data_IF_894750873429
#
_entry.id   IF_894750873429
#
_cell.length_a   1.000
_cell.length_b   1.000
_cell.length_c   1.000
_cell.angle_alpha   90.00
_cell.angle_beta   90.00
_cell.angle_gamma   90.00
#
_symmetry.space_group_name_H-M   'P 1'
#
loop_
_entity.id
_entity.type
_entity.pdbx_description
1 polymer ?
#
# COMPACT_ATOMS: atom_id res chain seq x y z
N UNK A 1 -5.90 -28.81 5.07
CA UNK A 1 -6.50 -27.48 4.77
C UNK A 1 -7.52 -27.86 3.79
N UNK A 2 -8.53 -27.62 4.34
CA UNK A 2 -9.81 -27.65 3.22
C UNK A 2 -9.14 -26.50 1.94
N UNK A 3 -9.20 -26.93 0.95
CA UNK A 3 -8.62 -25.83 -0.16
C UNK A 3 -9.71 -25.03 -0.35
N UNK A 4 -9.47 -23.30 -0.56
CA UNK A 4 -10.76 -22.17 -0.95
C UNK A 4 -10.91 -22.76 -2.19
N UNK A 5 -12.40 -22.71 -2.20
CA UNK A 5 -13.42 -22.43 -3.62
C UNK A 5 -12.44 -21.36 -4.49
N UNK A 6 -12.19 -20.95 -4.38
CA UNK A 6 -11.25 -20.05 -5.29
C UNK A 6 -9.91 -20.17 -5.36
N UNK A 7 -9.23 -21.16 -4.79
CA UNK A 7 -7.90 -21.79 -5.03
C UNK A 7 -7.38 -21.57 -6.54
N UNK A 8 -6.22 -20.82 -6.64
CA UNK A 8 -5.59 -20.66 -8.27
C UNK A 8 -5.80 -19.80 -8.74
N UNK A 9 -7.26 -18.28 -8.16
CA UNK A 9 -8.14 -17.71 -8.55
C UNK A 9 -7.74 -16.05 -8.41
N UNK A 10 -7.81 -14.84 -8.91
CA UNK A 10 -7.38 -13.39 -8.25
C UNK A 10 -9.24 -12.97 -8.35
N UNK A 11 -8.78 -12.30 -6.81
CA UNK A 11 -10.56 -11.56 -6.49
C UNK A 11 -10.26 -10.65 -6.54
N UNK A 12 -10.72 -9.82 -7.41
CA UNK A 12 -11.16 -8.17 -7.99
C UNK A 12 -12.58 -8.26 -7.88
N UNK A 13 -12.76 -6.57 -7.97
CA UNK A 13 -14.14 -5.90 -7.12
C UNK A 13 -14.76 -6.31 -7.86
N UNK A 14 -14.87 -6.87 -9.41
CA UNK A 14 -15.77 -6.76 -10.42
C UNK A 14 -15.95 -8.94 -10.19
N UNK A 15 -15.61 -9.73 -9.40
CA UNK A 15 -15.07 -11.17 -9.76
C UNK A 15 -14.10 -11.55 -10.05
N UNK A 16 -13.81 -13.06 -9.98
CA UNK A 16 -12.54 -13.71 -9.94
C UNK A 16 -11.95 -13.67 -11.68
N UNK A 17 -10.94 -13.56 -11.67
CA UNK A 17 -10.24 -14.14 -12.60
C UNK A 17 -9.15 -14.90 -13.00
N UNK A 18 -8.57 -14.95 -14.07
CA UNK A 18 -7.22 -16.16 -13.61
C UNK A 18 -5.93 -14.91 -13.18
N UNK A 19 -5.15 -15.54 -13.31
CA UNK A 19 -3.60 -14.85 -12.94
C UNK A 19 -3.27 -14.27 -14.14
N UNK A 20 -3.49 -15.13 -15.06
CA UNK A 20 -2.96 -14.87 -16.42
C UNK A 20 -4.07 -13.16 -17.15
N UNK A 21 -4.50 -12.70 -15.95
CA UNK A 21 -5.23 -11.52 -16.50
C UNK A 21 -4.71 -10.33 -15.74
N UNK A 22 -4.01 -10.61 -14.94
CA UNK A 22 -3.11 -9.27 -13.84
C UNK A 22 -3.10 -8.06 -14.84
N UNK A 23 -1.60 -9.01 -15.79
CA UNK A 23 -0.66 -7.89 -16.90
C UNK A 23 0.32 -7.33 -15.57
N UNK A 24 0.32 -6.14 -16.33
CA UNK A 24 1.36 -4.87 -15.20
C UNK A 24 0.64 -4.40 -14.16
N UNK A 25 0.99 -4.41 -12.86
CA UNK A 25 -0.08 -4.65 -11.71
C UNK A 25 1.10 -3.46 -10.78
N UNK A 26 -0.08 -2.70 -10.40
CA UNK A 26 0.93 -1.69 -9.28
C UNK A 26 0.11 -2.24 -7.78
N UNK A 27 0.85 -3.06 -7.10
CA UNK A 27 0.58 -4.21 -6.03
C UNK A 27 0.10 -2.88 -4.53
N UNK A 28 0.50 -1.63 -4.50
CA UNK A 28 0.04 -0.70 -3.65
C UNK A 28 -0.56 0.43 -3.81
N UNK A 29 -1.68 0.91 -4.05
CA UNK A 29 -2.31 2.40 -4.20
C UNK A 29 -3.21 2.46 -3.50
N UNK A 30 -3.64 3.89 -3.58
CA UNK A 30 -5.37 3.68 -2.69
C UNK A 30 -5.86 5.10 -4.14
N UNK A 31 -6.92 4.64 -4.55
CA UNK A 31 -7.63 5.06 -5.63
C UNK A 31 -8.29 6.34 -4.88
N UNK A 32 -8.58 5.95 -3.73
CA UNK A 32 -10.03 6.86 -2.68
C UNK A 32 -9.57 6.68 -1.88
N UNK A 33 -9.43 7.64 -0.90
CA UNK A 33 -8.60 7.77 0.16
C UNK A 33 -9.28 9.13 0.98
N UNK A 34 -9.17 8.86 2.55
CA UNK A 34 -9.13 9.90 3.21
C UNK A 34 -8.58 9.75 4.47
N UNK A 35 -7.50 10.11 4.23
CA UNK A 35 -6.14 10.69 5.17
C UNK A 35 -6.71 11.15 6.83
N UNK A 36 -7.59 11.76 6.87
CA UNK A 36 -8.31 13.06 7.57
C UNK A 36 -8.86 12.08 9.01
N UNK A 37 -9.49 10.78 8.24
CA UNK A 37 -10.30 10.25 9.37
C UNK A 37 -9.27 9.31 10.57
N UNK A 38 -8.23 9.41 10.38
CA UNK A 38 -7.14 8.54 11.28
C UNK A 38 -6.74 9.89 12.40
N UNK A 39 -6.45 11.13 12.44
CA UNK A 39 -6.09 12.33 12.79
C UNK A 39 -4.70 11.58 13.16
N UNK A 40 -3.89 11.13 12.34
CA UNK A 40 -2.53 10.37 12.17
C UNK A 40 -1.55 11.01 11.14
N UNK A 41 -2.15 11.40 9.81
CA UNK A 41 -1.56 12.47 8.87
C UNK A 41 -1.63 13.86 8.99
N UNK A 42 -2.80 14.56 9.66
CA UNK A 42 -3.23 15.79 9.40
C UNK A 42 -3.03 16.48 11.11
N UNK A 43 -1.85 17.13 11.05
CA UNK A 43 -1.48 18.13 12.43
C UNK A 43 -1.04 19.36 12.17
N UNK A 44 -2.30 20.03 12.74
CA UNK A 44 -3.13 21.41 13.02
C UNK A 44 -1.34 22.16 13.29
N UNK A 45 -1.01 22.84 12.04
CA UNK A 45 0.05 23.69 12.37
C UNK A 45 -0.09 25.17 13.41
N UNK A 46 0.64 25.00 14.24
CA UNK A 46 1.44 25.47 15.48
C UNK A 46 1.54 27.16 14.95
N UNK A 47 2.30 27.66 13.82
CA UNK A 47 2.00 28.68 13.32
C UNK A 47 1.10 29.16 12.79
N UNK A 48 0.21 30.92 13.01
CA UNK A 48 -1.27 30.87 12.11
C UNK A 48 -0.71 31.19 10.70
N UNK A 49 0.18 31.88 10.29
CA UNK A 49 0.31 31.99 8.67
C UNK A 49 0.25 30.47 8.03
N UNK A 50 0.46 28.97 8.53
CA UNK A 50 0.55 27.96 8.16
C UNK A 50 -1.07 27.77 8.19
N UNK A 51 -1.54 27.67 9.40
CA UNK A 51 -2.66 27.00 9.68
C UNK A 51 -3.93 27.90 8.19
N UNK A 52 -3.63 28.89 8.37
CA UNK A 52 -4.24 29.66 6.88
C UNK A 52 -4.48 28.31 5.77
N UNK A 53 -3.08 28.15 5.32
CA UNK A 53 -3.09 27.23 4.35
C UNK A 53 -3.24 26.03 4.59
N UNK A 54 -3.02 25.33 5.40
CA UNK A 54 -3.46 23.90 6.26
C UNK A 54 -4.97 23.54 6.17
N UNK A 55 -5.72 24.39 5.97
CA UNK A 55 -7.48 24.60 5.42
C UNK A 55 -7.97 24.86 3.62
N UNK A 56 -6.69 25.00 3.53
CA UNK A 56 -7.01 25.70 1.31
C UNK A 56 -7.09 24.41 1.28
N UNK A 57 -8.04 24.76 -0.14
CA UNK A 57 -7.77 23.97 -1.09
C UNK A 57 -6.30 23.69 -1.87
N UNK A 58 -6.21 22.44 -2.65
CA UNK A 58 -4.52 22.38 -3.11
C UNK A 58 -5.09 23.15 -4.58
N UNK A 59 -4.14 24.34 -4.50
CA UNK A 59 -3.75 25.39 -6.06
C UNK A 59 -2.48 25.34 -6.13
N UNK A 60 -2.61 25.46 -7.21
CA UNK A 60 -1.27 25.80 -8.07
C UNK A 60 -0.31 27.34 -7.20
N UNK A 61 -1.27 28.33 -6.16
CA UNK A 61 -0.54 29.02 -5.87
C UNK A 61 0.07 28.66 -4.71
N UNK A 62 -0.40 27.83 -3.74
CA UNK A 62 -0.35 27.10 -2.93
C UNK A 62 0.74 25.88 -2.32
N UNK A 63 0.31 25.50 -3.81
CA UNK A 63 1.27 23.95 -3.91
C UNK A 63 2.90 23.86 -3.66
N UNK A 64 3.52 24.52 -4.11
CA UNK A 64 4.79 24.83 -3.16
C UNK A 64 4.58 24.84 -1.79
N UNK A 65 3.78 25.78 -0.77
CA UNK A 65 3.63 25.33 0.40
C UNK A 65 3.17 23.91 1.29
N UNK A 66 2.52 23.53 0.00
CA UNK A 66 1.33 22.18 0.32
C UNK A 66 2.59 21.09 0.23
N UNK A 67 3.29 21.09 -0.70
CA UNK A 67 4.45 19.77 -1.00
C UNK A 67 5.50 19.74 0.44
N UNK A 68 5.78 21.05 0.96
CA UNK A 68 6.72 20.67 2.31
C UNK A 68 5.82 20.66 3.53
N UNK A 69 4.47 21.22 3.37
CA UNK A 69 4.19 20.12 4.49
C UNK A 69 2.76 19.62 4.10
N UNK A 70 2.49 18.33 2.93
CA UNK A 70 2.07 17.48 2.59
C UNK A 70 0.76 16.67 3.81
N UNK A 71 1.55 16.59 5.50
CA UNK A 71 0.83 16.45 5.86
C UNK A 71 -0.29 17.24 7.12
N UNK A 72 0.06 18.14 6.96
CA UNK A 72 -0.67 19.61 7.27
C UNK A 72 -1.90 19.92 6.24
N UNK A 73 -1.85 19.84 4.93
CA UNK A 73 -3.29 20.53 4.35
C UNK A 73 -4.43 19.42 4.58
N UNK A 74 -5.43 19.48 4.88
CA UNK A 74 -6.57 18.97 4.90
C UNK A 74 -7.40 18.31 3.65
N UNK A 75 -7.34 19.47 2.46
CA UNK A 75 -7.46 19.04 1.45
C UNK A 75 -6.35 17.82 0.66
N UNK A 76 -5.24 18.16 0.46
CA UNK A 76 -4.18 17.02 0.15
C UNK A 76 -4.75 15.56 0.49
N UNK A 77 -4.91 15.53 1.77
CA UNK A 77 -4.92 13.86 2.22
C UNK A 77 -6.60 13.88 1.91
N UNK A 78 -7.44 14.09 0.70
CA UNK A 78 -8.17 13.43 0.76
C UNK A 78 -8.82 13.47 -0.77
N UNK A 79 -8.62 11.94 -0.92
CA UNK A 79 -8.77 11.45 -2.30
C UNK A 79 -10.25 10.98 -2.57
N UNK A 80 -11.56 11.29 -2.70
CA UNK A 80 -12.79 10.97 -2.52
C UNK A 80 -13.46 11.36 -3.75
N UNK A 81 -12.81 12.16 -4.65
CA UNK A 81 -13.71 12.46 -6.33
C UNK A 81 -13.17 11.46 -7.25
N UNK A 82 -14.60 10.34 -7.41
CA UNK A 82 -14.02 9.61 -8.39
C UNK A 82 -13.90 9.59 -10.15
N UNK A 83 -14.27 10.68 -10.64
CA UNK A 83 -13.95 11.17 -11.32
C UNK A 83 -12.71 11.45 -11.80
N UNK A 84 -11.96 12.35 -10.86
CA UNK A 84 -10.78 12.33 -10.45
C UNK A 84 -9.82 10.92 -10.57
N UNK A 85 -10.59 10.19 -9.42
CA UNK A 85 -9.75 9.22 -9.93
C UNK A 85 -9.94 7.68 -11.14
N UNK A 86 -10.75 7.89 -11.50
CA UNK A 86 -11.07 7.68 -12.81
C UNK A 86 -10.10 8.36 -14.09
N UNK A 87 -10.03 9.77 -14.15
CA UNK A 87 -9.39 10.07 -14.65
C UNK A 87 -7.46 10.17 -14.18
N UNK A 88 -7.02 9.92 -13.41
CA UNK A 88 -5.75 9.62 -13.32
C UNK A 88 -5.53 8.26 -13.55
N UNK A 89 -6.80 6.94 -12.96
CA UNK A 89 -6.08 5.67 -12.89
C UNK A 89 -5.92 5.31 -14.56
N UNK A 90 -7.06 6.24 -15.47
CA UNK A 90 -6.69 6.46 -16.93
C UNK A 90 -5.43 6.28 -17.69
N UNK A 91 -4.44 7.55 -16.84
CA UNK A 91 -3.38 7.52 -17.22
C UNK A 91 -2.25 6.17 -17.00
N UNK A 92 -2.72 5.57 -16.44
CA UNK A 92 -1.82 3.86 -16.26
C UNK A 92 -2.49 3.19 -17.13
N UNK A 93 -3.81 3.02 -17.59
CA UNK A 93 -4.39 2.18 -18.31
C UNK A 93 -3.69 2.39 -19.26
N UNK A 94 -3.89 3.49 -20.17
CA UNK A 94 -3.52 3.99 -21.42
C UNK A 94 -1.76 3.73 -21.73
N UNK A 95 -1.05 3.29 -20.99
CA UNK A 95 0.40 3.16 -20.69
C UNK A 95 0.66 1.75 -20.53
N UNK A 96 -0.83 1.09 -20.73
CA UNK A 96 -0.24 -0.78 -20.97
C UNK A 96 -0.48 -0.72 -19.27
N UNK A 97 -0.91 -0.25 -18.41
CA UNK A 97 -1.25 -1.00 -16.92
C UNK A 97 -2.77 -1.95 -16.84
N UNK A 98 -2.78 -2.69 -15.82
CA UNK A 98 -3.91 -3.37 -16.21
C UNK A 98 -4.87 -3.64 -14.91
N UNK A 99 -3.36 -3.70 -13.96
CA UNK A 99 -4.12 -4.54 -12.65
C UNK A 99 -3.87 -3.03 -11.15
N UNK A 100 -4.84 -2.81 -10.34
CA UNK A 100 -4.43 -1.90 -9.55
C UNK A 100 -4.46 -2.72 -7.84
N UNK A 101 -4.26 -2.98 -6.95
CA UNK A 101 -4.25 -3.47 -6.06
C UNK A 101 -4.22 -2.07 -4.94
N UNK A 102 -5.80 -1.78 -4.42
CA UNK A 102 -6.37 -0.75 -3.64
C UNK A 102 -5.89 -1.04 -2.24
N UNK A 103 -5.05 -0.64 -1.65
CA UNK A 103 -4.61 -1.16 -0.12
C UNK A 103 -5.47 0.09 0.59
N UNK A 104 -6.73 0.24 0.26
CA UNK A 104 -7.48 1.55 1.06
C UNK A 104 -8.06 0.59 2.21
N UNK A 105 -8.37 0.53 3.39
CA UNK A 105 -9.02 -0.35 4.12
C UNK A 105 -9.76 0.34 5.15
N UNK A 106 -10.32 -0.05 6.07
CA UNK A 106 -11.99 0.46 7.07
C UNK A 106 -11.32 1.69 8.02
N UNK A 107 -9.79 1.79 7.83
CA UNK A 107 -9.19 2.62 8.39
C UNK A 107 -8.82 4.39 7.57
N UNK A 108 -9.24 4.22 6.40
CA UNK A 108 -8.70 4.93 5.20
C UNK A 108 -9.61 5.26 4.44
N UNK A 109 -10.93 4.69 4.79
CA UNK A 109 -11.90 5.67 4.38
C UNK A 109 -12.49 4.57 2.81
N UNK A 110 -12.21 3.32 2.97
CA UNK A 110 -12.71 2.18 1.89
C UNK A 110 -13.83 2.36 1.16
N UNK A 111 -13.50 2.56 0.12
CA UNK A 111 -15.23 2.57 -0.51
C UNK A 111 -15.49 1.72 -1.93
N UNK A 112 -16.06 -0.03 -1.68
CA UNK A 112 -16.42 -0.92 -2.39
C UNK A 112 -17.41 -0.83 -3.84
N UNK A 113 -18.05 0.06 -3.26
CA UNK A 113 -19.23 0.68 -4.18
C UNK A 113 -18.03 1.49 -5.38
N UNK A 114 -17.46 2.40 -4.81
CA UNK A 114 -17.07 3.31 -5.91
C UNK A 114 -15.97 2.64 -6.92
N UNK A 115 -14.69 2.03 -6.15
CA UNK A 115 -14.06 0.39 -6.80
C UNK A 115 -14.85 0.08 -7.95
N UNK A 116 -15.76 -0.37 -7.49
CA UNK A 116 -16.74 -1.24 -8.58
C UNK A 116 -16.99 -0.24 -9.78
N UNK A 117 -17.14 1.03 -10.03
CA UNK A 117 -17.26 2.22 -10.75
C UNK A 117 -16.29 2.61 -11.23
N UNK A 118 -14.83 2.52 -10.64
CA UNK A 118 -13.82 2.94 -11.16
C UNK A 118 -13.28 1.87 -12.12
N UNK A 119 -13.14 0.51 -11.48
CA UNK A 119 -13.19 -0.75 -12.21
C UNK A 119 -13.53 -0.57 -13.57
N UNK A 120 -14.99 -0.51 -13.70
CA UNK A 120 -15.60 -0.31 -14.79
C UNK A 120 -15.66 0.98 -15.96
N UNK A 121 -15.48 1.77 -15.05
CA UNK A 121 -14.87 3.14 -16.07
C UNK A 121 -13.37 2.92 -16.83
N UNK A 122 -12.43 2.27 -16.12
CA UNK A 122 -11.55 2.35 -16.29
C UNK A 122 -10.61 0.93 -17.75
N UNK A 123 -11.82 0.01 -17.10
CA UNK A 123 -11.13 -1.19 -17.69
C UNK A 123 -10.12 -2.54 -17.01
N UNK A 124 -9.95 -1.53 -15.87
CA UNK A 124 -8.85 -1.94 -15.04
C UNK A 124 -8.78 -3.13 -13.71
N UNK A 125 -8.60 -3.56 -13.42
CA UNK A 125 -8.96 -4.73 -12.66
C UNK A 125 -8.23 -4.12 -11.27
N UNK A 126 -9.19 -3.76 -10.39
CA UNK A 126 -9.46 -3.51 -8.99
C UNK A 126 -9.14 -4.88 -8.00
N UNK A 127 -8.37 -4.82 -7.04
CA UNK A 127 -8.15 -5.84 -5.85
C UNK A 127 -8.42 -5.00 -4.83
N UNK A 128 -9.44 -5.07 -3.84
CA UNK A 128 -9.24 -4.56 -2.80
C UNK A 128 -8.70 -5.14 -1.44
N UNK A 129 -8.34 -4.23 -0.69
CA UNK A 129 -7.83 -4.68 0.56
C UNK A 129 -8.56 -4.72 1.65
N UNK A 130 -8.29 -5.69 2.60
CA UNK A 130 -9.04 -5.94 4.09
C UNK A 130 -8.72 -5.90 5.14
N UNK A 131 -9.15 -5.30 6.18
CA UNK A 131 -8.32 -5.11 7.65
C UNK A 131 -8.54 -3.82 8.04
N UNK A 132 -7.21 -3.35 8.86
CA UNK A 132 -7.31 -2.23 9.98
C UNK A 132 -6.06 -1.69 9.73
N UNK A 133 -6.40 -0.29 9.63
CA UNK A 133 -5.35 0.64 9.58
C UNK A 133 -4.44 0.73 10.86
N UNK A 134 -3.11 1.79 11.15
CA UNK A 134 -2.40 1.92 12.15
C UNK A 134 -3.48 2.24 13.56
N UNK A 135 -3.50 1.87 14.52
CA UNK A 135 -4.35 2.22 15.76
C UNK A 135 -4.14 4.13 16.11
N UNK A 136 -5.01 4.37 15.59
CA UNK A 136 -5.31 5.77 16.19
C UNK A 136 -6.76 6.06 16.85
N UNK A 137 -6.59 7.06 17.29
CA UNK A 137 -7.80 7.59 18.05
C UNK A 137 -9.43 6.73 18.12
N UNK A 138 -9.64 7.13 16.59
CA UNK A 138 -11.13 6.60 15.97
C UNK A 138 -11.50 5.29 15.88
N UNK A 139 -9.92 4.83 15.72
CA UNK A 139 -9.98 3.14 15.58
C UNK A 139 -9.93 2.41 16.85
N UNK A 140 -9.61 3.39 18.10
CA UNK A 140 -10.06 2.59 19.38
C UNK A 140 -10.99 1.47 19.52
N UNK A 141 -12.33 1.82 19.25
CA UNK A 141 -13.66 1.79 19.82
C UNK A 141 -14.01 0.75 18.99
N UNK A 142 -13.40 0.33 17.61
CA UNK A 142 -13.47 -0.48 16.97
C UNK A 142 -12.87 -2.18 17.58
N UNK A 143 -11.59 -1.51 17.81
CA UNK A 143 -10.50 -2.93 18.06
C UNK A 143 -10.69 -3.09 19.76
N UNK A 144 -10.47 -1.96 20.76
CA UNK A 144 -10.28 -1.89 21.65
C UNK A 144 -10.94 -3.82 22.27
N UNK A 145 -12.21 -3.94 22.13
CA UNK A 145 -12.97 -4.96 22.70
C UNK A 145 -13.11 -5.80 21.63
N UNK A 146 -12.38 -6.18 20.66
CA UNK A 146 -11.95 -7.42 19.85
C UNK A 146 -11.47 -8.18 20.08
N UNK A 147 -11.22 -9.46 20.07
CA UNK A 147 -10.34 -10.12 19.74
C UNK A 147 -9.67 -10.77 18.44
N UNK A 148 -8.60 -11.13 18.25
CA UNK A 148 -7.88 -11.50 16.90
C UNK A 148 -8.91 -12.42 16.00
N UNK A 149 -9.76 -13.16 16.71
CA UNK A 149 -10.52 -14.78 16.11
C UNK A 149 -11.58 -13.77 15.62
N UNK A 150 -11.93 -12.46 16.10
CA UNK A 150 -13.45 -11.71 15.45
C UNK A 150 -12.83 -10.93 14.54
N UNK A 151 -12.11 -10.32 14.84
CA UNK A 151 -11.49 -9.47 13.47
C UNK A 151 -10.77 -10.08 12.20
N UNK A 152 -10.49 -11.55 12.85
CA UNK A 152 -9.77 -12.25 11.90
C UNK A 152 -11.11 -12.59 10.68
N UNK A 153 -12.33 -12.69 11.87
CA UNK A 153 -13.82 -13.16 11.00
C UNK A 153 -14.56 -12.44 10.03
N UNK A 154 -14.02 -10.96 10.54
CA UNK A 154 -14.50 -9.82 9.62
C UNK A 154 -13.66 -10.37 8.81
N UNK A 155 -12.28 -9.63 8.39
CA UNK A 155 -11.46 -10.03 7.25
C UNK A 155 -12.18 -11.37 6.29
N UNK A 156 -12.36 -12.42 7.18
CA UNK A 156 -12.70 -13.59 6.24
C UNK A 156 -13.96 -13.55 5.62
N UNK A 157 -14.99 -12.63 6.23
CA UNK A 157 -16.11 -12.20 5.57
C UNK A 157 -16.17 -11.26 4.45
N UNK A 158 -14.85 -10.44 4.62
CA UNK A 158 -15.00 -9.42 3.40
C UNK A 158 -14.67 -10.44 2.13
N UNK A 159 -13.97 -11.32 2.06
CA UNK A 159 -13.14 -12.10 1.38
C UNK A 159 -14.59 -13.01 0.36
N UNK A 160 -14.77 -13.63 1.58
CA UNK A 160 -16.00 -14.75 0.77
C UNK A 160 -16.99 -14.42 1.23
N UNK A 161 -17.92 -14.17 1.57
CA UNK A 161 -18.99 -12.54 1.74
C UNK A 161 -19.56 -11.84 0.90
N UNK A 162 -18.80 -11.18 1.29
CA UNK A 162 -18.56 -9.38 0.73
C UNK A 162 -18.41 -8.55 1.52
N UNK A 163 -17.87 -7.36 1.13
CA UNK A 163 -17.43 -6.09 2.27
C UNK A 163 -18.89 -5.56 2.73
N UNK A 164 -19.39 -5.09 3.98
CA UNK A 164 -20.07 -3.87 4.18
C UNK A 164 -21.60 -4.67 3.81
N UNK A 165 -22.27 -5.76 3.70
CA UNK A 165 -23.05 -6.21 3.27
C UNK A 165 -23.07 -6.35 1.50
N UNK A 166 -22.81 -6.02 1.17
CA UNK A 166 -22.56 -5.83 -0.70
C UNK A 166 -22.15 -7.40 -1.21
N UNK A 167 -22.19 -7.67 -1.89
CA UNK A 167 -21.34 -8.54 -2.60
C UNK A 167 -20.12 -8.35 -3.25
N UNK A 168 -19.51 -6.90 -3.13
CA UNK A 168 -18.30 -7.00 -3.59
C UNK A 168 -16.94 -7.88 -2.84
N UNK A 169 -16.21 -8.33 -2.79
CA UNK A 169 -14.98 -9.11 -2.37
C UNK A 169 -13.77 -8.36 -2.31
N UNK A 170 -13.16 -7.98 -0.99
CA UNK A 170 -11.72 -8.18 -1.04
C UNK A 170 -11.09 -9.45 -1.38
N UNK A 171 -9.64 -9.05 -2.13
CA UNK A 171 -9.14 -9.56 -3.04
C UNK A 171 -7.54 -10.13 -1.90
N UNK A 172 -6.94 -8.88 -1.16
CA UNK A 172 -5.88 -9.19 -0.35
C UNK A 172 -6.53 -8.90 1.26
N UNK A 173 -5.30 -8.94 2.23
CA UNK A 173 -5.61 -8.71 3.53
C UNK A 173 -4.47 -7.77 3.31
N UNK A 174 -5.20 -6.51 4.17
CA UNK A 174 -3.87 -5.32 4.26
C UNK A 174 -4.58 -3.63 3.53
N UNK A 175 -3.71 -2.97 3.81
CA UNK A 175 -2.44 -2.99 4.53
C UNK A 175 -2.82 -3.27 6.23
N UNK A 176 -2.28 -4.20 6.57
CA UNK A 176 -2.63 -3.85 8.65
C UNK A 176 -1.19 -3.14 8.67
N UNK A 177 -2.07 -1.87 9.04
CA UNK A 177 -1.08 -1.12 10.06
C UNK A 177 -0.32 -1.44 11.22
N UNK A 178 0.69 -1.28 11.09
CA UNK A 178 1.60 -0.90 12.78
C UNK A 178 2.85 0.32 12.80
N UNK A 179 2.83 0.60 13.87
CA UNK A 179 3.16 1.93 14.54
C UNK A 179 4.99 0.86 15.26
N UNK A 180 5.47 2.03 15.63
CA UNK A 180 6.61 1.87 16.41
C UNK A 180 6.98 2.65 17.54
N UNK A 181 6.68 2.16 18.51
CA UNK A 181 6.58 0.53 19.38
C UNK A 181 5.03 0.45 18.22
N UNK A 182 5.19 -1.02 18.37
CA UNK A 182 3.56 -1.97 18.08
C UNK A 182 3.41 -1.99 19.39
N UNK A 183 1.84 -1.71 18.89
CA UNK A 183 0.46 -1.47 19.46
C UNK A 183 -0.40 -2.44 20.24
N UNK A 184 -1.08 -3.11 20.91
CA UNK A 184 -1.84 -4.08 21.11
C UNK A 184 -2.94 -4.40 20.17
N UNK A 185 -3.60 -2.96 19.67
CA UNK A 185 -4.13 -3.16 19.00
C UNK A 185 -3.56 -3.82 17.36
N UNK A 186 -2.49 -2.81 16.61
CA UNK A 186 -1.53 -3.39 15.86
C UNK A 186 -1.34 -4.69 15.99
N UNK A 187 -0.90 -5.33 16.93
CA UNK A 187 -0.40 -6.75 17.26
C UNK A 187 -1.80 -7.86 17.19
N UNK A 188 -2.82 -7.14 17.42
CA UNK A 188 -4.05 -7.82 17.00
C UNK A 188 -4.57 -8.21 15.96
N UNK A 189 -4.50 -7.22 14.93
CA UNK A 189 -4.69 -7.18 13.82
C UNK A 189 -3.61 -7.95 13.25
N UNK A 190 -2.52 -7.86 13.31
CA UNK A 190 -1.47 -8.68 12.14
C UNK A 190 -1.92 -10.12 12.88
N UNK A 191 -1.84 -10.45 14.04
CA UNK A 191 -2.65 -12.18 14.40
C UNK A 191 -3.70 -11.99 13.66
N UNK A 192 -4.73 -11.38 13.46
CA UNK A 192 -6.09 -11.71 12.84
C UNK A 192 -5.99 -11.84 11.53
N UNK A 193 -4.85 -11.49 10.71
CA UNK A 193 -4.39 -11.12 9.38
C UNK A 193 -3.74 -12.73 8.96
N UNK A 194 -3.21 -13.03 10.45
CA UNK A 194 -2.44 -14.35 9.76
C UNK A 194 -3.62 -15.47 9.78
N UNK A 195 -4.31 -15.41 11.08
CA UNK A 195 -5.83 -16.52 11.16
C UNK A 195 -6.68 -16.30 9.66
N UNK A 196 -6.83 -15.09 9.20
CA UNK A 196 -7.63 -14.76 8.07
C UNK A 196 -6.97 -15.45 6.60
N UNK A 197 -5.35 -15.29 6.51
CA UNK A 197 -4.72 -15.82 5.58
C UNK A 197 -4.76 -16.93 5.49
N UNK A 198 -4.44 -17.93 6.55
CA UNK A 198 -4.83 -19.74 7.00
C UNK A 198 -6.56 -20.29 6.34
N UNK A 199 -7.03 -19.50 6.55
CA UNK A 199 -8.57 -19.70 6.13
C UNK A 199 -8.98 -19.62 4.92
N UNK A 200 -8.49 -17.87 4.45
CA UNK A 200 -8.39 -17.54 2.76
C UNK A 200 -7.68 -17.88 2.17
N UNK A 201 -6.68 -18.07 2.34
CA UNK A 201 -5.56 -18.57 1.14
C UNK A 201 -5.20 -16.57 0.46
N UNK A 202 -5.17 -15.81 0.98
CA UNK A 202 -5.17 -14.83 0.51
C UNK A 202 -3.91 -13.91 0.62
N UNK A 203 -2.86 -13.25 -0.04
CA UNK A 203 -2.03 -12.57 0.08
C UNK A 203 -1.91 -11.59 1.30
N UNK A 204 -0.94 -10.91 2.03
CA UNK A 204 -0.94 -10.08 3.05
C UNK A 204 -0.10 -9.31 3.11
N UNK A 205 -0.62 -7.89 3.43
CA UNK A 205 0.55 -6.62 2.91
C UNK A 205 0.62 -6.03 4.78
N UNK A 206 1.78 -5.50 5.26
CA UNK A 206 2.02 -4.74 6.12
C UNK A 206 2.41 -3.36 6.06
N UNK A 207 2.10 -2.58 6.18
CA UNK A 207 2.00 -1.19 6.90
C UNK A 207 3.58 -1.02 8.14
N UNK A 208 4.45 -1.01 7.83
CA UNK A 208 5.72 -1.39 9.16
C UNK A 208 5.51 0.23 9.79
N UNK A 209 5.75 -0.48 11.16
CA UNK A 209 6.00 0.44 11.47
C UNK A 209 7.71 1.22 11.59
N UNK A 210 8.01 2.65 11.40
CA UNK A 210 9.26 3.66 10.74
C UNK A 210 10.14 3.54 11.67
N UNK A 211 10.84 2.46 11.70
CA UNK A 211 11.80 2.14 12.56
C UNK A 211 12.74 0.65 12.36
N UNK A 212 13.91 0.49 12.27
CA UNK A 212 15.22 -0.64 11.78
C UNK A 212 14.42 -1.77 12.62
N UNK A 213 13.81 -1.89 13.26
CA UNK A 213 13.70 -3.34 14.66
C UNK A 213 11.77 -3.39 13.80
N UNK A 214 10.93 -2.12 13.21
CA UNK A 214 9.89 -2.66 12.96
C UNK A 214 9.32 -4.17 12.38
N UNK A 215 9.62 -3.66 11.09
CA UNK A 215 8.87 -5.12 10.40
C UNK A 215 10.02 -6.30 10.59
N UNK A 216 10.54 -6.52 11.48
CA UNK A 216 11.20 -7.89 11.87
C UNK A 216 10.55 -8.09 13.54
N UNK A 217 10.43 -7.16 14.06
CA UNK A 217 9.14 -7.24 15.07
C UNK A 217 7.71 -7.97 14.53
N UNK A 218 7.21 -7.08 13.64
CA UNK A 218 6.05 -7.94 12.54
C UNK A 218 5.94 -8.93 11.92
N UNK A 219 6.86 -9.51 11.54
CA UNK A 219 7.52 -10.90 10.84
C UNK A 219 7.56 -11.98 11.75
N UNK A 220 8.05 -11.72 13.38
CA UNK A 220 8.14 -12.60 14.29
C UNK A 220 6.63 -12.79 14.68
N UNK A 221 5.73 -11.30 14.61
CA UNK A 221 4.56 -11.51 15.73
C UNK A 221 3.48 -12.60 14.15
N UNK A 222 3.84 -12.43 12.98
CA UNK A 222 3.19 -13.50 12.19
C UNK A 222 3.44 -14.32 12.40
N UNK A 223 5.09 -14.60 12.20
CA UNK A 223 5.32 -16.48 11.79
C UNK A 223 5.27 -17.09 13.26
N UNK A 224 5.21 -16.71 14.24
CA UNK A 224 4.22 -17.17 15.66
C UNK A 224 3.06 -17.63 15.52
N UNK A 225 2.37 -16.47 15.01
CA UNK A 225 0.79 -16.72 14.71
C UNK A 225 0.31 -17.74 13.50
N UNK A 226 1.79 -18.49 13.01
CA UNK A 226 1.25 -19.34 11.77
C UNK A 226 1.19 -18.51 10.45
N UNK A 227 1.39 -17.58 10.03
CA UNK A 227 1.41 -17.22 8.56
C UNK A 227 2.46 -17.34 7.91
N UNK A 228 2.14 -17.78 6.33
CA UNK A 228 2.67 -18.30 4.96
C UNK A 228 3.32 -17.15 5.26
N UNK A 229 5.03 -17.13 5.32
CA UNK A 229 5.44 -15.75 5.36
C UNK A 229 6.09 -15.59 3.66
N UNK A 230 5.85 -16.49 2.86
CA UNK A 230 6.28 -16.18 1.44
C UNK A 230 4.87 -15.47 0.85
N UNK A 231 3.56 -15.45 1.58
CA UNK A 231 2.81 -14.61 0.95
C UNK A 231 2.13 -13.37 1.85
N UNK A 232 3.64 -13.24 2.75
CA UNK A 232 3.25 -11.41 2.88
C UNK A 232 4.38 -10.81 2.60
N UNK A 233 3.65 -9.13 2.12
CA UNK A 233 4.51 -8.28 1.40
C UNK A 233 4.93 -7.57 3.04
N UNK A 234 6.10 -6.51 2.76
CA UNK A 234 6.33 -5.48 3.73
C UNK A 234 6.10 -4.62 3.43
N UNK A 235 5.59 -3.31 3.21
CA UNK A 235 5.41 -2.03 2.73
C UNK A 235 6.72 -1.47 3.11
N UNK A 236 6.71 -0.15 1.35
CA UNK A 236 7.54 0.96 2.05
C UNK A 236 9.24 0.21 2.52
N UNK A 237 9.22 -0.13 1.84
CA UNK A 237 11.27 -0.60 1.80
C UNK A 237 11.98 0.84 1.62
N UNK A 238 11.72 1.70 0.92
CA UNK A 238 11.99 3.08 0.37
C UNK A 238 11.78 4.23 1.18
N UNK A 239 10.87 3.92 2.52
CA UNK A 239 10.16 5.48 2.86
C UNK A 239 11.07 5.69 4.23
N UNK A 240 12.18 4.60 4.77
CA UNK A 240 12.49 4.92 6.05
C UNK A 240 13.66 4.59 5.94
N UNK A 241 14.72 4.71 4.72
CA UNK A 241 15.91 4.08 4.90
C UNK A 241 16.37 2.96 5.71
N UNK A 242 15.76 1.78 5.33
CA UNK A 242 16.12 0.42 6.25
C UNK A 242 17.75 0.27 5.41
N UNK A 243 18.07 -0.42 6.62
CA UNK A 243 19.56 -0.89 6.10
C UNK A 243 19.76 -2.52 4.79
N UNK A 244 20.71 -3.03 4.50
CA UNK A 244 20.46 -3.80 3.75
C UNK A 244 20.61 -4.81 4.56
N UNK A 245 21.12 -4.78 5.32
CA UNK A 245 20.53 -6.31 6.43
C UNK A 245 19.46 -6.43 6.43
N UNK A 246 18.23 -5.70 7.34
CA UNK A 246 17.02 -6.17 7.90
C UNK A 246 16.45 -6.01 5.96
N UNK A 247 16.62 -5.23 5.24
CA UNK A 247 15.72 -5.75 3.98
C UNK A 247 16.26 -7.67 3.68
N UNK A 248 17.33 -7.89 3.83
CA UNK A 248 17.49 -9.30 3.79
C UNK A 248 17.17 -10.38 4.78
N UNK A 249 16.83 -9.79 5.89
CA UNK A 249 16.71 -10.61 6.93
C UNK A 249 14.74 -10.56 6.70
N UNK A 250 13.76 -9.97 6.48
CA UNK A 250 12.89 -10.27 5.62
C UNK A 250 12.98 -10.90 4.60
N UNK A 251 13.43 -10.85 3.31
CA UNK A 251 13.68 -11.75 1.77
C UNK A 251 13.86 -12.92 2.12
N UNK A 252 14.79 -13.19 3.45
CA UNK A 252 15.50 -14.44 4.00
C UNK A 252 14.47 -15.33 4.94
N UNK A 253 13.36 -14.80 5.13
CA UNK A 253 12.24 -15.05 5.93
C UNK A 253 11.55 -15.81 4.83
N UNK A 254 11.73 -15.51 3.73
CA UNK A 254 10.57 -15.68 2.49
C UNK A 254 9.54 -14.38 2.25
N UNK A 255 9.94 -13.56 2.72
CA UNK A 255 8.33 -12.14 2.66
C UNK A 255 8.95 -11.89 1.39
N UNK A 256 7.89 -10.95 0.85
CA UNK A 256 8.25 -9.60 -0.55
C UNK A 256 8.06 -8.92 0.56
N UNK A 257 8.89 -7.70 -0.57
CA UNK A 257 9.65 -6.51 -0.27
C UNK A 257 9.02 -5.36 -1.17
N UNK A 258 8.07 -3.97 -0.50
CA UNK A 258 7.68 -3.32 -1.72
C UNK A 258 8.23 -2.03 -1.40
N UNK A 259 9.05 -1.63 -3.19
CA UNK A 259 9.46 -0.29 -2.97
C UNK A 259 8.20 0.19 -3.55
N UNK A 260 6.98 1.14 -3.13
CA UNK A 260 6.24 1.48 -3.43
C UNK A 260 5.68 3.39 -2.98
N UNK A 261 6.90 3.92 -3.33
CA UNK A 261 7.00 5.38 -2.82
C UNK A 261 7.88 5.91 -3.95
N UNK A 262 7.62 5.16 -5.03
CA UNK A 262 8.75 5.84 -6.48
C UNK A 262 7.68 6.97 -6.83
N UNK A 263 8.61 8.26 -7.22
CA UNK A 263 7.78 9.85 -7.56
C UNK A 263 7.96 10.29 -6.60
N UNK A 264 8.22 9.86 -5.00
CA UNK A 264 8.05 10.71 -3.73
C UNK A 264 9.66 10.97 -4.12
N UNK A 265 10.15 12.22 -4.38
CA UNK A 265 11.47 12.46 -4.43
C UNK A 265 12.00 13.33 -3.39
N UNK A 266 13.02 13.07 -2.41
CA UNK A 266 13.33 14.09 -1.76
C UNK A 266 13.33 14.74 -0.27
N UNK A 267 11.98 14.94 -0.13
CA UNK A 267 11.61 15.76 0.76
C UNK A 267 10.45 15.08 1.75
N UNK A 268 11.10 14.93 3.07
CA UNK A 268 10.47 14.40 4.06
C UNK A 268 10.06 15.44 5.06
N UNK A 269 9.07 15.65 5.53
CA UNK A 269 9.06 17.29 6.50
C UNK A 269 9.72 16.50 7.85
N UNK A 270 10.73 16.92 8.60
CA UNK A 270 11.68 17.00 9.37
C UNK A 270 10.87 17.09 10.92
N UNK A 271 9.79 17.82 10.53
CA UNK A 271 9.08 17.72 11.95
C UNK A 271 8.15 16.62 12.47
N UNK A 272 7.93 15.80 11.06
CA UNK A 272 7.11 14.60 10.74
C UNK A 272 7.87 13.28 11.56
N UNK A 273 9.06 13.19 10.51
CA UNK A 273 10.10 12.40 10.84
C UNK A 273 10.52 12.05 12.69
N UNK A 274 10.35 13.53 13.08
CA UNK A 274 11.06 13.52 14.03
C UNK A 274 9.97 13.15 15.46
N UNK A 275 8.58 13.52 15.36
CA UNK A 275 7.61 13.26 15.64
C UNK A 275 7.22 11.59 15.56
N UNK A 276 7.33 10.78 14.74
CA UNK A 276 7.85 9.51 14.32
C UNK A 276 9.09 8.84 14.83
N UNK A 277 10.13 9.55 15.20
CA UNK A 277 11.21 8.84 15.66
C UNK A 277 12.12 8.34 15.02
N UNK A 278 12.08 8.88 13.75
CA UNK A 278 12.91 8.46 12.71
C UNK A 278 14.00 9.89 12.16
N UNK A 279 14.80 9.33 11.22
CA UNK A 279 15.31 10.51 10.46
C UNK A 279 14.92 10.63 8.98
N UNK A 280 14.72 11.50 7.83
CA UNK A 280 13.92 12.17 6.95
C UNK A 280 14.94 11.44 5.81
N UNK A 281 15.01 10.34 5.71
CA UNK A 281 16.19 9.65 4.88
C UNK A 281 15.34 8.88 3.73
N UNK A 282 14.84 9.85 2.85
CA UNK A 282 14.03 8.92 1.35
C UNK A 282 14.84 8.90 0.29
N UNK A 283 15.40 7.86 -0.32
CA UNK A 283 16.03 7.59 -1.20
C UNK A 283 15.07 8.42 -2.59
N UNK A 284 15.77 8.95 -3.87
CA UNK A 284 15.12 9.56 -5.24
C UNK A 284 14.66 8.29 -5.45
N UNK A 285 14.19 8.01 -7.23
CA UNK A 285 13.77 7.29 -7.93
C UNK A 285 15.41 6.59 -8.45
N UNK A 286 16.04 7.11 -8.46
CA UNK A 286 17.74 6.83 -8.78
C UNK A 286 18.02 5.78 -7.51
N UNK A 287 17.94 6.49 -6.57
CA UNK A 287 18.01 5.77 -5.27
C UNK A 287 17.66 4.24 -5.11
N UNK A 288 16.41 4.52 -5.48
CA UNK A 288 15.59 3.10 -5.08
C UNK A 288 15.66 2.02 -6.21
N UNK A 289 16.18 2.30 -7.64
CA UNK A 289 17.02 1.74 -8.52
C UNK A 289 18.30 0.76 -8.25
N UNK A 290 19.18 1.83 -7.80
CA UNK A 290 20.54 1.24 -7.30
C UNK A 290 20.06 0.47 -6.23
N UNK A 291 19.57 0.25 -5.11
CA UNK A 291 19.08 -0.56 -3.88
C UNK A 291 18.37 -2.02 -4.54
N UNK A 292 17.33 -1.67 -5.35
CA UNK A 292 16.67 -2.68 -6.09
C UNK A 292 17.49 -3.49 -7.31
N UNK A 293 18.39 -3.03 -7.91
CA UNK A 293 19.83 -3.68 -8.56
C UNK A 293 20.32 -4.61 -7.58
N UNK A 294 21.09 -4.02 -6.58
CA UNK A 294 21.96 -4.98 -5.47
C UNK A 294 21.14 -5.97 -4.96
N UNK A 295 19.67 -5.83 -4.70
CA UNK A 295 19.33 -6.89 -4.13
C UNK A 295 19.15 -8.03 -5.37
N UNK A 296 18.70 -7.55 -6.50
CA UNK A 296 18.78 -8.70 -7.81
C UNK A 296 19.78 -8.87 -8.09
N UNK A 297 20.89 -8.63 -8.33
CA UNK A 297 22.23 -9.31 -7.85
C UNK A 297 22.77 -10.40 -6.64
N UNK A 298 22.10 -9.89 -6.07
CA UNK A 298 21.71 -11.32 -4.37
C UNK A 298 21.16 -12.19 -4.93
N UNK A 299 19.99 -11.88 -5.47
CA UNK A 299 19.48 -13.30 -6.12
C UNK A 299 17.79 -12.94 -5.49
N UNK A 300 17.79 -11.93 -5.30
CA UNK A 300 15.85 -12.25 -4.31
C UNK A 300 14.99 -11.56 -5.51
N UNK A 301 15.31 -10.85 -6.89
CA UNK A 301 14.29 -10.51 -7.85
C UNK A 301 13.52 -11.46 -7.22
N UNK A 302 12.73 -12.37 -7.10
CA UNK A 302 11.36 -12.92 -7.16
C UNK A 302 10.57 -12.75 -5.83
N UNK A 303 11.20 -11.90 -5.00
CA UNK A 303 10.38 -10.96 -4.21
C UNK A 303 9.99 -10.07 -3.71
N UNK A 304 10.33 -8.97 -5.08
CA UNK A 304 10.57 -7.54 -5.44
C UNK A 304 9.00 -7.39 -6.05
N UNK A 305 8.19 -6.04 -5.36
CA UNK A 305 7.30 -5.61 -5.78
C UNK A 305 7.28 -3.83 -6.15
N UNK A 306 7.05 -3.13 -7.23
CA UNK A 306 7.05 -2.05 -7.12
C UNK A 306 5.56 -0.90 -7.45
N UNK A 307 5.66 -0.42 -6.64
CA UNK A 307 3.99 0.28 -6.62
C UNK A 307 4.85 2.09 -6.23
N UNK A 308 3.74 3.28 -6.21
CA UNK A 308 3.72 4.45 -5.68
C UNK A 308 2.69 4.72 -4.76
N UNK A 309 1.94 3.92 -3.71
CA UNK A 309 1.27 4.29 -3.17
C UNK A 309 1.00 6.11 -3.04
N UNK A 310 0.04 6.52 -3.73
CA UNK A 310 -0.85 7.47 -3.97
C UNK A 310 -1.92 7.48 -3.35
N UNK A 311 -1.38 8.07 -2.31
CA UNK A 311 -2.50 8.40 -1.49
C UNK A 311 -2.89 10.03 -1.15
N UNK A 312 -2.37 10.74 -1.77
CA UNK A 312 -2.62 12.61 -1.38
C UNK A 312 -2.73 12.71 -2.52
N UNK A 313 -3.72 14.26 -2.75
CA UNK A 313 -3.73 14.93 -4.37
C UNK A 313 -2.33 16.01 -4.79
N UNK A 314 -1.21 16.06 -4.02
CA UNK A 314 -0.17 16.47 -4.58
C UNK A 314 0.65 15.45 -5.63
N UNK A 315 0.47 14.00 -5.39
CA UNK A 315 1.13 13.23 -5.91
C UNK A 315 0.23 12.69 -7.08
N UNK A 316 -0.77 13.26 -7.44
CA UNK A 316 -1.80 12.60 -8.53
C UNK A 316 -1.36 14.17 -9.89
N UNK A 317 -1.43 14.11 -11.20
CA UNK A 317 -1.02 14.60 -12.59
C UNK A 317 -2.20 15.95 -12.41
N UNK A 318 -3.39 15.91 -12.20
CA UNK A 318 -4.27 17.10 -11.68
C UNK A 318 -3.77 18.26 -10.70
N UNK A 319 -2.81 17.48 -9.87
CA UNK A 319 -2.14 18.62 -9.15
C UNK A 319 -0.67 18.87 -8.80
N UNK A 320 -0.26 18.25 -10.28
CA UNK A 320 1.18 18.61 -10.78
C UNK A 320 2.39 17.62 -9.67
N UNK A 321 1.66 16.55 -9.61
CA UNK A 321 2.59 15.05 -9.13
C UNK A 321 2.64 14.06 -10.26
N UNK A 322 3.16 12.90 -9.78
CA UNK A 322 3.91 12.01 -10.83
C UNK A 322 2.56 11.17 -11.17
N UNK A 323 1.96 11.13 -10.50
CA UNK A 323 0.50 9.96 -10.92
C UNK A 323 0.60 8.48 -11.06
N UNK A 324 -0.30 7.89 -11.41
CA UNK A 324 -0.43 5.79 -11.30
C UNK A 324 0.51 5.49 -12.53
N UNK A 325 1.13 6.35 -13.31
CA UNK A 325 1.38 6.19 -14.46
C UNK A 325 3.04 6.32 -14.32
N UNK A 326 3.16 6.50 -13.43
CA UNK A 326 5.03 7.76 -12.89
C UNK A 326 5.87 6.46 -13.57
N UNK A 327 5.75 4.91 -13.00
CA UNK A 327 6.92 4.15 -12.85
C UNK A 327 6.76 3.96 -14.64
N UNK A 328 5.77 3.06 -15.18
CA UNK A 328 5.71 3.05 -16.26
C UNK A 328 6.63 4.13 -17.45
N UNK A 329 5.99 5.50 -17.44
CA UNK A 329 6.77 6.75 -18.02
C UNK A 329 8.04 6.86 -17.58
N UNK A 330 8.38 7.59 -16.38
CA UNK A 330 9.49 7.58 -16.01
C UNK A 330 10.91 6.39 -15.24
N UNK A 331 10.20 5.45 -14.53
CA UNK A 331 10.79 4.57 -13.98
C UNK A 331 11.58 3.42 -14.49
N UNK A 332 10.85 2.68 -15.41
CA UNK A 332 11.39 1.94 -16.27
C UNK A 332 11.87 2.02 -17.30
N UNK A 333 11.97 3.14 -18.01
CA UNK A 333 12.92 3.96 -18.90
C UNK A 333 14.38 4.03 -17.86
N UNK A 334 14.32 4.71 -16.86
CA UNK A 334 15.45 5.17 -16.00
C UNK A 334 16.05 3.19 -15.65
N UNK A 335 15.53 2.21 -15.25
CA UNK A 335 15.91 1.16 -14.85
C UNK A 335 16.46 0.99 -15.94
N UNK A 336 15.86 0.89 -17.19
CA UNK A 336 17.03 0.10 -18.23
C UNK A 336 18.65 0.71 -18.59
N UNK A 337 18.50 2.37 -18.31
CA UNK A 337 20.02 2.73 -18.60
C UNK A 337 21.12 2.08 -17.27
N UNK A 338 20.29 1.78 -15.75
CA UNK A 338 21.00 1.28 -14.77
C UNK A 338 21.12 0.04 -14.96
N UNK A 339 20.62 -0.64 -16.33
CA UNK A 339 21.12 -1.92 -16.51
C UNK A 339 20.35 -3.26 -15.86
N UNK A 340 18.66 -2.60 -15.55
CA UNK A 340 18.00 -3.55 -15.28
C UNK A 340 17.30 -4.20 -16.50
N UNK A 341 16.98 -5.52 -16.88
CA UNK A 341 16.41 -6.00 -17.83
C UNK A 341 15.18 -5.80 -18.17
N UNK A 342 14.56 -6.23 -19.22
CA UNK A 342 13.08 -6.42 -19.74
C UNK A 342 12.54 -7.22 -19.16
N UNK A 343 13.05 -8.50 -18.80
CA UNK A 343 12.48 -9.62 -17.94
C UNK A 343 12.81 -9.31 -16.49
N UNK A 344 13.28 -8.40 -16.16
CA UNK A 344 13.72 -8.56 -14.68
C UNK A 344 12.49 -7.74 -14.40
N UNK A 345 12.10 -6.17 -15.18
CA UNK A 345 11.08 -5.64 -14.95
C UNK A 345 9.86 -6.12 -14.92
N UNK A 346 9.60 -7.01 -15.64
CA UNK A 346 8.55 -8.02 -16.01
C UNK A 346 8.06 -9.36 -15.09
N UNK A 347 9.36 -9.49 -14.75
CA UNK A 347 9.45 -10.11 -13.42
C UNK A 347 9.10 -9.65 -12.22
N UNK A 348 8.85 -8.14 -11.61
CA UNK A 348 8.51 -7.17 -10.59
C UNK A 348 7.19 -6.96 -10.63
N UNK A 349 6.93 -6.69 -12.22
CA UNK A 349 5.42 -6.15 -12.56
C UNK A 349 4.76 -6.84 -12.55
N UNK A 350 4.74 -7.83 -13.24
CA UNK A 350 3.89 -8.96 -13.61
C UNK A 350 4.15 -10.15 -13.08
N UNK A 351 5.09 -10.96 -12.80
CA UNK A 351 5.28 -11.97 -12.67
C UNK A 351 5.25 -12.75 -10.87
N UNK A 352 5.84 -11.58 -10.62
CA UNK A 352 5.79 -11.59 -9.00
C UNK A 352 3.73 -11.34 -8.60
N UNK A 353 3.49 -10.31 -8.89
CA UNK A 353 2.10 -10.40 -8.84
C UNK A 353 1.18 -11.88 -8.83
N UNK A 354 1.54 -12.20 -10.03
CA UNK A 354 1.11 -13.20 -10.86
C UNK A 354 0.85 -14.47 -9.63
N UNK A 355 2.35 -14.51 -8.94
CA UNK A 355 2.44 -15.53 -8.05
C UNK A 355 1.89 -15.19 -6.73
N UNK A 356 1.91 -13.81 -6.27
CA UNK A 356 1.24 -13.51 -5.11
C UNK A 356 -0.31 -13.08 -5.23
N UNK A 357 -0.80 -12.87 -6.02
CA UNK A 357 -1.95 -12.52 -5.98
C UNK A 357 -3.22 -13.84 -5.52
N UNK A 358 -3.45 -14.85 -6.60
CA UNK A 358 -4.22 -15.74 -6.24
C UNK A 358 -4.03 -16.26 -4.99
N UNK A 359 -5.58 -16.58 -4.72
CA UNK A 359 -5.43 -17.85 -3.33
C UNK A 359 -4.84 -19.23 -3.51
N UNK A 360 -4.57 -19.59 -2.22
CA UNK A 360 -3.88 -21.06 -2.32
C UNK A 360 -5.02 -21.97 -1.31
#
# INVERSE_FOLDING_TARGET
>A
MAISKNSGKVQTVLGLIEPEELGITLPHEHLLCDGTVQGVYFIEPSNPSDRFFAHQLVTLENLSWVRYHFKDNLDSQVLLDEKLAVKEAMEFKLRGGNTIVDQTNVGIGRDPEALTRISRATGLNIIMGSGYYVDAPHMKPMLDNKSPEEIAQEIVNDINVGVEGTKIHSGVIGELGCSYPLKDNERKSLQAGAIAQQKTGAALWVHPGRNEAAPIEEIEVLAKAGTYLSRVVISHMDRCGFLLETRRKMLDAGCYIEYDVFGFEGYYPARVALSEGHLPDMPNDVGRIKEIKQLIEMGYINQILLSQDIGQKIQLVSYGGWGYAHILREVIPLMRVYGITDEQIDMMMIENPKRLLPFI
#
